data_IF_957303819268
#
_entry.id   IF_957303819268
#
_cell.length_a   1.000
_cell.length_b   1.000
_cell.length_c   1.000
_cell.angle_alpha   90.00
_cell.angle_beta   90.00
_cell.angle_gamma   90.00
#
_symmetry.space_group_name_H-M   'P 1'
#
loop_
_entity.id
_entity.type
_entity.pdbx_description
1 polymer ?
#
# COMPACT_ATOMS: atom_id res chain seq x y z
N UNK A 1 5.23 -19.98 7.09
CA UNK A 1 3.49 -19.73 7.17
C UNK A 1 3.58 -18.04 7.72
N UNK A 2 4.68 -17.98 9.07
CA UNK A 2 4.45 -17.18 9.53
C UNK A 2 4.87 -15.98 8.91
N UNK A 3 6.42 -15.79 7.74
CA UNK A 3 6.69 -15.30 7.38
C UNK A 3 5.68 -14.38 6.45
N UNK A 4 4.92 -14.95 5.33
CA UNK A 4 3.84 -15.12 4.28
C UNK A 4 2.83 -13.79 5.18
N UNK A 5 2.36 -14.64 6.61
CA UNK A 5 1.13 -13.77 7.27
C UNK A 5 2.05 -12.39 7.96
N UNK A 6 3.29 -11.98 7.86
CA UNK A 6 3.72 -11.08 8.40
C UNK A 6 3.81 -10.23 7.73
N UNK A 7 4.29 -10.84 6.33
CA UNK A 7 4.15 -9.99 5.00
C UNK A 7 2.69 -9.20 4.69
N UNK A 8 1.51 -9.92 4.76
CA UNK A 8 0.67 -9.59 4.67
C UNK A 8 -0.01 -8.87 5.15
N UNK A 9 -0.18 -8.70 6.88
CA UNK A 9 -0.59 -7.68 7.81
C UNK A 9 0.63 -6.97 7.99
N UNK A 10 1.51 -6.33 7.19
CA UNK A 10 2.20 -5.39 7.51
C UNK A 10 1.97 -4.68 6.32
N UNK A 11 1.41 -5.15 4.75
CA UNK A 11 0.91 -4.47 3.89
C UNK A 11 -0.69 -3.99 4.15
N UNK A 12 -1.03 -4.54 4.80
CA UNK A 12 -2.81 -4.26 4.77
C UNK A 12 -2.82 -3.14 5.90
N UNK A 13 -2.07 -2.49 6.58
CA UNK A 13 -1.32 -1.58 7.68
C UNK A 13 -0.93 -0.66 6.86
N UNK A 14 -0.38 -0.47 5.37
CA UNK A 14 -0.32 0.50 4.73
C UNK A 14 1.25 0.48 4.54
N UNK A 15 2.33 -0.39 4.91
CA UNK A 15 3.67 -0.08 5.17
C UNK A 15 4.29 -0.14 3.94
N UNK A 16 4.98 0.15 3.50
CA UNK A 16 5.89 0.55 2.20
C UNK A 16 6.55 -0.79 1.86
N UNK A 17 5.95 -1.68 0.45
CA UNK A 17 6.60 -2.73 -0.41
C UNK A 17 8.36 -2.19 -0.12
N UNK A 18 8.68 -1.67 -0.42
CA UNK A 18 10.17 -1.25 -0.75
C UNK A 18 10.74 -1.69 0.74
N UNK A 19 10.11 -1.11 1.85
CA UNK A 19 10.56 -1.63 3.54
C UNK A 19 10.53 -2.97 3.69
N UNK A 20 9.61 -3.47 3.36
CA UNK A 20 8.68 -4.59 3.49
C UNK A 20 9.96 -5.89 2.83
N UNK A 21 10.29 -5.15 1.72
CA UNK A 21 10.82 -6.36 0.69
C UNK A 21 12.45 -6.50 0.98
N UNK A 22 12.83 -4.95 1.87
CA UNK A 22 14.29 -4.97 2.18
C UNK A 22 14.47 -6.08 3.91
N UNK A 23 13.30 -6.00 4.62
CA UNK A 23 13.29 -6.74 5.55
C UNK A 23 13.24 -8.09 5.52
N UNK A 24 12.70 -8.24 4.53
CA UNK A 24 12.16 -10.03 3.99
C UNK A 24 14.19 -9.85 3.29
N UNK A 25 14.51 -9.46 2.70
CA UNK A 25 15.92 -9.98 2.22
C UNK A 25 16.01 -10.26 0.79
N UNK A 26 15.10 -9.71 -0.12
CA UNK A 26 14.50 -9.54 -1.25
C UNK A 26 15.31 -8.39 -2.40
N UNK A 27 15.95 -8.94 -3.25
CA UNK A 27 17.09 -8.37 -3.66
C UNK A 27 16.38 -7.39 -4.87
N UNK A 28 14.96 -7.57 -4.69
CA UNK A 28 13.90 -6.36 -5.66
C UNK A 28 12.71 -6.49 -4.70
N UNK A 29 12.17 -5.17 -4.61
CA UNK A 29 10.75 -5.19 -4.45
C UNK A 29 9.84 -5.55 -5.58
N UNK A 30 9.56 -5.91 -6.59
CA UNK A 30 8.67 -6.96 -7.57
C UNK A 30 8.76 -7.89 -6.80
N UNK A 31 9.49 -8.73 -6.48
CA UNK A 31 9.57 -10.19 -5.84
C UNK A 31 8.19 -10.00 -4.82
N UNK A 32 8.47 -8.82 -3.81
CA UNK A 32 6.96 -8.95 -2.89
C UNK A 32 5.68 -8.33 -3.91
N UNK A 33 6.13 -7.44 -4.51
CA UNK A 33 5.07 -7.04 -5.13
C UNK A 33 3.84 -8.15 -6.06
N UNK A 34 4.96 -9.11 -6.57
CA UNK A 34 4.50 -9.96 -7.31
C UNK A 34 3.36 -10.91 -6.33
N UNK A 35 3.73 -11.48 -4.92
CA UNK A 35 3.62 -12.07 -4.58
C UNK A 35 1.99 -11.33 -3.02
N UNK A 36 2.14 -10.01 -3.05
CA UNK A 36 1.08 -9.61 -2.20
C UNK A 36 0.77 -8.24 -2.74
N UNK A 37 0.35 -7.94 -3.88
CA UNK A 37 0.06 -6.55 -4.39
C UNK A 37 -1.56 -6.82 -4.15
N UNK A 38 -1.97 -7.81 -3.79
CA UNK A 38 -3.23 -8.13 -3.33
C UNK A 38 -4.02 -7.84 -2.28
N UNK A 39 -2.86 -7.89 -1.11
CA UNK A 39 -3.35 -7.23 0.30
C UNK A 39 -3.03 -5.70 0.06
N UNK A 40 -3.19 -5.29 -0.76
CA UNK A 40 -2.91 -3.52 -1.09
C UNK A 40 -4.01 -2.60 -1.84
N UNK A 41 -5.47 -3.37 -1.15
CA UNK A 41 -6.68 -2.19 -2.23
C UNK A 41 -6.75 -0.94 -2.00
N UNK A 42 -6.54 0.00 -2.33
CA UNK A 42 -6.69 1.26 -2.49
C UNK A 42 -4.75 2.02 -2.45
N UNK A 43 -4.33 1.17 -2.42
CA UNK A 43 -2.82 1.79 -1.80
C UNK A 43 -2.57 3.08 -2.84
N UNK A 44 -2.42 3.92 -2.54
CA UNK A 44 -2.01 5.06 -2.90
C UNK A 44 -3.27 6.36 -2.78
N UNK A 45 -4.67 5.52 -1.89
CA UNK A 45 -5.17 6.62 -1.68
C UNK A 45 -4.76 7.86 -1.06
N UNK A 46 -4.17 7.67 0.29
CA UNK A 46 -3.76 8.71 0.78
C UNK A 46 -2.54 9.55 0.12
N UNK A 47 -2.28 9.24 -1.01
CA UNK A 47 -1.12 9.80 -1.85
C UNK A 47 -2.04 10.72 -2.66
N UNK A 48 -3.45 10.07 -3.27
CA UNK A 48 -4.57 10.78 -3.94
C UNK A 48 -4.78 12.12 -3.33
N UNK A 49 -5.39 12.05 -2.47
CA UNK A 49 -6.18 12.66 -0.97
C UNK A 49 -5.01 13.64 -0.60
N UNK A 50 -3.68 13.48 -0.95
CA UNK A 50 -2.61 14.80 -0.56
C UNK A 50 -2.40 15.43 -1.94
N UNK A 51 -2.40 15.13 -2.97
CA UNK A 51 -2.48 15.77 -4.06
C UNK A 51 -3.63 16.74 -4.52
N UNK A 52 -4.66 16.06 -4.20
CA UNK A 52 -6.54 16.54 -4.14
C UNK A 52 -6.40 17.99 -2.99
N UNK A 53 -5.52 17.93 -1.86
CA UNK A 53 -5.32 18.76 -1.19
C UNK A 53 -4.43 20.16 -1.69
N UNK A 54 -3.39 19.50 -2.14
CA UNK A 54 -2.43 20.34 -3.20
C UNK A 54 -2.96 20.99 -3.90
N UNK A 55 -3.74 20.10 -4.94
CA UNK A 55 -4.56 21.05 -5.99
C UNK A 55 -6.00 21.92 -5.87
N UNK A 56 -6.42 22.00 -4.39
CA UNK A 56 -7.71 22.67 -4.34
C UNK A 56 -8.71 21.74 -4.17
N UNK A 57 -8.58 21.17 -4.47
CA UNK A 57 -9.70 19.59 -5.25
C UNK A 57 -10.73 19.71 -3.67
N UNK A 58 -11.67 19.87 -3.01
CA UNK A 58 -12.42 19.29 -2.25
C UNK A 58 -12.41 17.80 -2.30
N UNK A 59 -11.83 17.72 -1.43
CA UNK A 59 -12.23 15.74 -1.26
C UNK A 59 -13.11 14.86 -1.73
N UNK A 60 -13.26 14.14 -2.93
CA UNK A 60 -15.02 14.25 -2.98
C UNK A 60 -15.07 12.91 -2.02
N UNK A 61 -16.14 13.80 -2.09
CA UNK A 61 -16.72 13.40 -0.31
C UNK A 61 -17.61 11.97 -1.15
N UNK A 62 -17.50 10.73 -1.11
CA UNK A 62 -18.21 9.95 -2.18
C UNK A 62 -19.70 9.45 -1.17
N UNK A 63 -20.38 10.19 -1.21
CA UNK A 63 -21.30 9.86 -0.85
C UNK A 63 -22.34 8.93 -1.69
N UNK A 64 -21.81 7.95 -0.75
CA UNK A 64 -21.93 6.40 -1.41
C UNK A 64 -23.97 6.30 -1.33
N UNK A 65 -25.04 6.63 -1.81
CA UNK A 65 -26.28 6.63 -1.99
C UNK A 65 -26.85 5.08 -1.69
#
# INVERSE_FOLDING_TARGET
MLRRTYASLTLEAGESVVTLARWLGHSSPTVTLDYYAHFMPGAGGKGARAIDGLLGQPAAVVTAA
#
